data_IF_607766733609
#
_entry.id   IF_607766733609
#
_cell.length_a   1.000
_cell.length_b   1.000
_cell.length_c   1.000
_cell.angle_alpha   90.00
_cell.angle_beta   90.00
_cell.angle_gamma   90.00
#
_symmetry.space_group_name_H-M   'P 1'
#
loop_
_entity.id
_entity.type
_entity.pdbx_description
1 polymer ?
#
# COMPACT_ATOMS: atom_id res chain seq x y z
N UNK A 1 -23.11 -10.18 5.29
CA UNK A 1 -23.71 -11.49 4.93
C UNK A 1 -22.11 -12.52 4.49
N UNK A 2 -22.19 -13.64 5.13
CA UNK A 2 -20.85 -14.70 4.18
C UNK A 2 -21.33 -15.31 3.18
N UNK A 3 -20.08 -15.25 2.30
CA UNK A 3 -20.96 -15.79 0.65
C UNK A 3 -19.82 -17.39 0.94
N UNK A 4 -20.19 -18.62 0.13
CA UNK A 4 -19.52 -20.05 0.42
C UNK A 4 -18.82 -19.53 -1.01
N UNK A 5 -17.32 -19.59 -1.26
CA UNK A 5 -16.24 -20.21 -2.28
C UNK A 5 -15.69 -21.63 -2.45
N UNK A 6 -16.05 -22.14 -2.98
CA UNK A 6 -15.44 -23.99 -3.15
C UNK A 6 -14.09 -24.04 -4.72
N UNK A 7 -12.65 -23.82 -4.04
CA UNK A 7 -11.88 -24.00 -4.99
C UNK A 7 -10.82 -25.41 -5.18
N UNK A 8 -10.67 -25.33 -6.48
CA UNK A 8 -10.28 -26.28 -6.68
C UNK A 8 -8.60 -26.02 -6.85
N UNK A 9 -7.50 -26.63 -6.13
CA UNK A 9 -6.52 -26.40 -5.99
C UNK A 9 -5.59 -27.33 -5.57
N UNK A 10 -4.45 -27.54 -6.16
CA UNK A 10 -3.40 -28.48 -6.13
C UNK A 10 -3.04 -29.31 -4.54
N UNK A 11 -2.91 -30.35 -4.13
CA UNK A 11 -3.23 -30.73 -2.98
C UNK A 11 -1.99 -30.39 -2.05
N UNK A 12 -0.65 -30.47 -2.83
CA UNK A 12 0.31 -30.09 -1.96
C UNK A 12 0.33 -28.66 -1.64
N UNK A 13 -0.28 -27.92 -2.68
CA UNK A 13 -0.01 -26.26 -1.90
C UNK A 13 -1.86 -26.20 -0.94
N UNK A 14 -2.16 -26.82 -0.82
CA UNK A 14 -3.50 -26.68 -0.15
C UNK A 14 -3.08 -27.27 1.25
N UNK A 15 -1.89 -28.32 1.68
CA UNK A 15 -1.15 -28.70 2.96
C UNK A 15 -0.25 -27.44 3.39
N UNK A 16 0.43 -26.73 2.44
CA UNK A 16 1.15 -26.18 3.07
C UNK A 16 0.94 -24.94 3.19
N UNK A 17 -0.45 -24.19 2.69
CA UNK A 17 -1.19 -23.49 3.06
C UNK A 17 -2.14 -23.59 4.63
N UNK A 18 -2.43 -24.57 5.23
CA UNK A 18 -2.98 -25.36 5.98
C UNK A 18 -1.85 -24.73 7.31
N UNK A 19 -0.60 -25.38 7.01
CA UNK A 19 0.49 -25.50 7.55
C UNK A 19 0.96 -23.55 8.05
N UNK A 20 0.94 -22.82 7.40
CA UNK A 20 1.15 -21.41 7.33
C UNK A 20 -0.38 -21.10 8.01
N UNK A 21 -1.26 -21.66 7.53
CA UNK A 21 -2.40 -20.32 8.54
C UNK A 21 -1.93 -21.04 10.17
N UNK A 22 -2.16 -22.44 10.52
CA UNK A 22 -2.01 -23.03 11.48
C UNK A 22 -0.56 -22.03 12.24
N UNK A 23 0.23 -22.19 11.96
CA UNK A 23 1.84 -21.30 12.36
C UNK A 23 1.70 -19.40 13.19
N UNK A 24 0.37 -19.76 11.83
CA UNK A 24 -0.17 -17.55 12.42
C UNK A 24 -1.50 -17.48 13.28
N UNK A 25 -1.55 -18.51 13.80
CA UNK A 25 -3.21 -18.71 14.25
C UNK A 25 -4.16 -18.31 13.73
N UNK A 26 -4.46 -18.78 12.30
CA UNK A 26 -5.49 -18.10 11.16
C UNK A 26 -5.79 -19.37 10.45
N UNK A 27 -6.83 -18.96 9.80
CA UNK A 27 -7.47 -19.87 8.69
C UNK A 27 -7.30 -20.16 7.33
N UNK A 28 -7.19 -21.10 6.29
CA UNK A 28 -6.98 -21.08 4.59
C UNK A 28 -7.96 -19.75 4.70
N UNK A 29 -9.05 -20.18 4.85
CA UNK A 29 -10.36 -18.66 4.55
C UNK A 29 -10.08 -17.29 4.62
N UNK A 30 -9.72 -17.24 6.36
CA UNK A 30 -8.87 -15.98 6.27
C UNK A 30 -7.56 -15.32 5.34
N UNK A 31 -6.65 -16.29 4.96
CA UNK A 31 -5.56 -16.22 4.03
C UNK A 31 -6.38 -15.74 2.75
N UNK A 32 -7.36 -16.29 2.36
CA UNK A 32 -7.62 -16.56 0.54
C UNK A 32 -8.27 -14.88 0.63
N UNK A 33 -9.19 -14.70 2.02
CA UNK A 33 -10.21 -13.62 1.84
C UNK A 33 -9.03 -12.13 2.21
N UNK A 34 -8.27 -12.23 2.81
CA UNK A 34 -7.13 -10.95 2.74
C UNK A 34 -6.50 -10.60 1.78
N UNK A 35 -6.04 -11.71 0.67
CA UNK A 35 -5.30 -11.99 -0.35
C UNK A 35 -6.52 -10.96 -1.35
N UNK A 36 -7.50 -11.33 -1.62
CA UNK A 36 -8.67 -10.72 -2.40
C UNK A 36 -9.19 -9.52 -1.85
N UNK A 37 -9.15 -9.26 -0.80
CA UNK A 37 -9.18 -7.80 -0.13
C UNK A 37 -8.24 -7.05 -0.53
N UNK A 38 -6.57 -7.75 -0.52
CA UNK A 38 -5.65 -6.82 -1.14
C UNK A 38 -5.39 -6.28 -2.63
N UNK A 39 -6.34 -7.49 -3.36
CA UNK A 39 -6.31 -6.98 -4.63
C UNK A 39 -7.46 -5.80 -4.84
N UNK A 40 -8.43 -6.23 -4.17
CA UNK A 40 -9.73 -5.00 -4.28
C UNK A 40 -9.25 -3.29 -4.16
N UNK A 41 -8.49 -3.23 -2.99
CA UNK A 41 -8.25 -2.08 -2.34
C UNK A 41 -6.86 -1.37 -2.93
N UNK A 42 -6.30 -2.13 -3.75
CA UNK A 42 -5.43 -2.11 -4.89
C UNK A 42 -5.88 -1.50 -6.40
N UNK A 43 -6.71 -2.06 -6.76
CA UNK A 43 -7.61 -1.41 -7.86
C UNK A 43 -8.27 0.02 -7.74
N UNK A 44 -8.87 0.35 -6.24
CA UNK A 44 -9.54 1.36 -5.50
C UNK A 44 -8.47 2.48 -5.56
N UNK A 45 -7.40 2.44 -4.95
CA UNK A 45 -6.56 3.39 -4.65
C UNK A 45 -6.49 4.10 -5.89
N UNK A 46 -6.80 5.62 -6.25
CA UNK A 46 -6.54 6.54 -7.10
C UNK A 46 -4.90 6.79 -7.22
N UNK A 47 -3.92 7.53 -8.04
CA UNK A 47 -3.00 7.71 -7.96
C UNK A 47 -3.15 8.88 -7.06
N UNK A 48 -4.07 9.54 -6.95
CA UNK A 48 -4.42 10.96 -6.05
C UNK A 48 -4.47 10.03 -4.20
N UNK A 49 -4.53 8.99 -3.90
CA UNK A 49 -4.59 8.79 -2.81
C UNK A 49 -3.35 7.84 -1.82
N UNK A 50 -2.56 7.47 -3.14
CA UNK A 50 -1.06 7.04 -3.27
C UNK A 50 -0.23 8.23 -2.90
N UNK A 51 -0.55 9.42 -3.58
CA UNK A 51 0.34 10.58 -3.00
C UNK A 51 0.53 11.29 -1.47
N UNK A 52 1.93 11.04 -1.09
CA UNK A 52 1.68 11.46 0.15
C UNK A 52 2.65 12.95 0.70
N UNK A 53 2.28 13.41 -0.70
CA UNK A 53 3.33 14.46 -1.34
C UNK A 53 3.95 16.00 0.32
N UNK A 54 5.25 15.53 -0.04
CA UNK A 54 5.93 17.17 0.32
C UNK A 54 6.36 17.78 -1.20
N UNK A 55 5.52 18.79 -0.94
CA UNK A 55 6.00 19.51 -2.31
C UNK A 55 6.48 20.51 -1.41
N UNK A 56 8.16 19.81 -2.13
CA UNK A 56 9.19 21.38 -1.70
C UNK A 56 9.14 22.21 -2.77
N UNK A 57 9.19 23.75 -2.29
CA UNK A 57 9.37 24.78 -2.77
C UNK A 57 10.46 24.79 -3.54
N UNK A 58 10.41 25.01 -4.76
CA UNK A 58 11.86 25.28 -5.22
C UNK A 58 11.91 26.88 -5.12
N UNK A 59 13.48 27.16 -4.63
CA UNK A 59 13.95 28.54 -4.89
C UNK A 59 13.78 29.34 -5.89
N UNK A 60 12.93 30.39 -5.69
CA UNK A 60 12.77 31.56 -6.45
C UNK A 60 13.77 31.95 -6.81
N UNK A 61 14.34 31.86 -8.41
CA UNK A 61 15.46 32.57 -9.27
C UNK A 61 14.84 33.77 -8.75
N UNK A 62 15.38 34.76 -7.80
CA UNK A 62 15.64 36.11 -8.41
C UNK A 62 14.86 37.25 -6.88
N UNK A 63 14.27 36.74 -6.22
CA UNK A 63 14.76 37.57 -4.87
C UNK A 63 16.18 38.20 -4.60
N UNK A 64 16.98 39.01 -5.40
CA UNK A 64 17.67 39.81 -5.11
C UNK A 64 17.45 40.79 -4.06
N UNK A 65 17.81 40.53 -2.86
CA UNK A 65 17.44 41.40 -1.73
C UNK A 65 18.12 43.03 -1.65
N UNK A 66 17.43 44.07 -1.53
CA UNK A 66 18.06 45.19 -2.00
C UNK A 66 19.79 44.81 -1.29
N UNK A 67 20.79 45.42 -2.11
CA UNK A 67 22.19 45.46 -1.52
C UNK A 67 22.28 46.33 -0.45
N UNK A 68 22.76 45.88 0.80
CA UNK A 68 23.20 46.53 1.76
C UNK A 68 24.23 47.32 1.23
N UNK A 69 23.81 48.47 0.92
CA UNK A 69 25.44 48.98 0.95
C UNK A 69 25.70 49.72 1.81
N UNK A 70 27.01 49.23 2.67
CA UNK A 70 27.95 49.41 3.78
C UNK A 70 28.64 50.41 3.27
N UNK A 71 28.94 51.26 3.94
CA UNK A 71 29.97 52.30 4.05
C UNK A 71 30.79 52.87 3.07
N UNK A 72 30.54 53.89 3.06
CA UNK A 72 31.54 55.28 3.55
C UNK A 72 31.46 56.65 3.53
#
# INVERSE_FOLDING_TARGET
MKTKLTLTVEKDLIEQAKTIAHAQDTSVSSLVESFLSGLILKRKESFSQRWQGSFKQAPQPGRIGPASSLHR
#
